data_IF_028380318943
#
_entry.id   IF_028380318943
#
_cell.length_a   1.000
_cell.length_b   1.000
_cell.length_c   1.000
_cell.angle_alpha   90.00
_cell.angle_beta   90.00
_cell.angle_gamma   90.00
#
_symmetry.space_group_name_H-M   'P 1'
#
loop_
_entity.id
_entity.type
_entity.pdbx_description
1 polymer ?
#
# COMPACT_ATOMS: atom_id res chain seq x y z
N UNK A 1 -7.16 -0.86 -10.20
CA UNK A 1 -6.52 -1.18 -9.26
C UNK A 1 -6.74 -1.30 -7.70
N UNK A 2 -6.61 -2.25 -6.59
CA UNK A 2 -7.02 -1.86 -5.43
C UNK A 2 -6.35 -0.28 -5.07
N UNK A 3 -5.38 0.05 -4.71
CA UNK A 3 -4.83 1.31 -4.66
C UNK A 3 -5.61 2.29 -5.48
N UNK A 4 -5.55 2.22 -6.21
CA UNK A 4 -6.15 3.52 -7.00
C UNK A 4 -7.73 3.82 -6.38
N UNK A 5 -8.44 2.96 -6.30
CA UNK A 5 -9.61 3.11 -5.55
C UNK A 5 -9.54 3.50 -4.42
N UNK A 6 -8.43 3.39 -3.79
CA UNK A 6 -8.59 4.06 -2.03
C UNK A 6 -7.72 5.35 -2.18
N UNK A 7 -7.26 5.21 -3.01
CA UNK A 7 -6.80 6.90 -3.56
C UNK A 7 -8.05 7.86 -3.90
N UNK A 8 -8.80 7.44 -4.60
CA UNK A 8 -10.20 8.47 -4.95
C UNK A 8 -11.28 8.45 -3.76
N UNK A 9 -11.19 7.19 -3.46
CA UNK A 9 -11.89 7.37 -1.92
C UNK A 9 -11.55 8.38 -0.62
N UNK A 10 -10.52 8.28 -0.75
CA UNK A 10 -9.50 9.45 -0.06
C UNK A 10 -9.42 10.99 -0.18
N UNK A 11 -9.57 10.84 -1.43
CA UNK A 11 -9.33 12.48 -2.02
C UNK A 11 -10.39 13.05 -2.13
N UNK A 12 -11.62 11.98 -2.26
CA UNK A 12 -13.25 12.69 -2.70
C UNK A 12 -13.64 12.72 -0.94
N UNK A 13 -13.24 12.83 0.03
CA UNK A 13 -13.49 13.01 1.31
C UNK A 13 -13.47 14.25 1.57
N UNK A 14 -12.10 14.68 1.23
CA UNK A 14 -11.78 16.46 0.86
C UNK A 14 -12.45 17.05 -0.52
N UNK A 15 -13.26 16.50 -1.00
CA UNK A 15 -13.57 17.29 -2.63
C UNK A 15 -12.32 17.27 -3.06
N UNK A 16 -12.22 16.80 -3.52
CA UNK A 16 -10.88 16.57 -4.54
C UNK A 16 -11.21 15.52 -5.23
N UNK A 17 -10.55 15.67 -6.50
CA UNK A 17 -10.45 14.57 -7.62
C UNK A 17 -9.22 14.47 -8.24
N UNK A 18 -8.86 13.38 -8.49
CA UNK A 18 -7.48 13.38 -9.10
C UNK A 18 -7.53 13.70 -10.74
N UNK A 19 -7.02 15.04 -11.04
CA UNK A 19 -6.81 15.30 -12.30
C UNK A 19 -7.17 14.82 -13.46
N UNK A 20 -8.46 14.63 -14.46
CA UNK A 20 -7.82 14.19 -15.89
C UNK A 20 -6.79 14.22 -16.46
N UNK A 21 -5.65 13.66 -15.79
CA UNK A 21 -4.77 13.74 -16.79
C UNK A 21 -4.40 12.56 -17.58
N UNK A 22 -3.76 12.60 -18.46
CA UNK A 22 -3.43 11.20 -19.55
C UNK A 22 -2.59 10.42 -18.92
N UNK A 23 -3.40 9.42 -18.29
CA UNK A 23 -2.78 7.85 -17.91
C UNK A 23 -1.33 7.70 -18.90
N UNK A 24 -0.20 8.33 -17.98
CA UNK A 24 1.18 8.06 -19.15
C UNK A 24 1.27 6.40 -19.35
N UNK A 25 0.78 5.49 -18.10
CA UNK A 25 1.03 4.34 -18.39
C UNK A 25 -0.06 3.62 -17.50
N UNK A 26 -0.92 2.73 -17.93
CA UNK A 26 -1.28 1.68 -16.93
C UNK A 26 -0.77 0.56 -16.35
N UNK A 27 -0.24 0.51 -15.31
CA UNK A 27 0.46 -0.53 -14.90
C UNK A 27 0.24 -1.60 -13.53
N UNK A 28 -0.42 -2.67 -13.77
CA UNK A 28 -0.46 -3.40 -12.42
C UNK A 28 0.35 -4.41 -11.50
N UNK A 29 1.83 -3.74 -11.95
CA UNK A 29 2.57 -4.41 -10.31
C UNK A 29 3.37 -3.06 -10.16
N UNK A 30 3.51 -2.73 -8.98
CA UNK A 30 4.70 -2.26 -8.09
C UNK A 30 5.90 -1.92 -8.76
N UNK A 31 6.31 -2.36 -9.14
CA UNK A 31 7.49 -2.66 -10.07
C UNK A 31 7.35 -1.69 -10.90
N UNK A 32 6.85 -2.19 -11.78
CA UNK A 32 6.78 -1.36 -13.17
C UNK A 32 6.14 0.52 -13.04
N UNK A 33 5.18 0.74 -11.68
CA UNK A 33 5.13 1.95 -11.48
C UNK A 33 6.49 2.33 -10.81
N UNK A 34 7.08 1.64 -9.52
CA UNK A 34 8.70 2.61 -9.93
C UNK A 34 9.52 2.40 -10.85
N UNK A 35 9.87 1.60 -11.46
CA UNK A 35 10.78 1.77 -12.51
C UNK A 35 10.04 3.21 -13.63
N UNK A 36 8.73 3.36 -13.50
CA UNK A 36 8.08 4.51 -14.51
C UNK A 36 8.34 5.96 -13.63
N UNK A 37 8.58 6.09 -12.81
CA UNK A 37 8.85 7.06 -12.09
C UNK A 37 10.22 7.12 -11.90
N UNK A 38 10.79 5.99 -11.86
CA UNK A 38 12.53 6.30 -12.31
C UNK A 38 13.45 6.75 -13.21
N UNK A 39 12.27 6.64 -14.21
CA UNK A 39 12.36 7.01 -15.62
C UNK A 39 12.28 8.26 -16.07
N UNK A 40 11.43 9.04 -14.99
CA UNK A 40 11.08 10.12 -15.21
C UNK A 40 9.00 10.59 -16.06
N UNK A 41 8.72 9.45 -15.90
CA UNK A 41 7.29 9.01 -16.15
C UNK A 41 5.99 10.02 -15.18
N UNK A 42 6.97 10.38 -13.91
CA UNK A 42 6.01 11.57 -13.24
C UNK A 42 5.89 10.77 -11.95
N UNK A 43 4.55 11.01 -10.89
CA UNK A 43 4.53 10.13 -10.03
C UNK A 43 3.53 8.73 -9.88
N UNK A 44 3.67 8.37 -8.79
CA UNK A 44 3.34 6.74 -8.56
C UNK A 44 2.48 6.22 -7.50
N UNK A 45 1.01 5.68 -7.89
CA UNK A 45 0.83 5.00 -6.30
C UNK A 45 1.10 3.51 -5.90
N UNK A 46 1.23 3.45 -5.33
CA UNK A 46 2.15 1.91 -4.45
C UNK A 46 1.89 1.87 -3.23
N UNK A 47 1.54 0.46 -2.58
CA UNK A 47 1.77 0.40 -1.33
C UNK A 47 3.01 0.57 -0.54
N UNK A 48 2.89 0.86 0.45
CA UNK A 48 4.12 1.45 1.25
C UNK A 48 5.49 -0.07 1.76
N UNK A 49 4.47 -1.49 1.55
CA UNK A 49 4.82 -2.75 1.08
C UNK A 49 5.79 -2.97 0.51
N UNK A 50 5.50 -2.41 -0.94
CA UNK A 50 6.23 -2.59 -2.34
C UNK A 50 7.41 -1.96 -2.20
N UNK A 51 7.36 -0.75 -1.74
CA UNK A 51 8.53 0.59 -1.80
C UNK A 51 9.64 -0.45 -0.41
N UNK A 52 10.89 -0.52 -1.45
CA UNK A 52 11.93 -0.91 -0.56
C UNK A 52 12.65 0.24 -0.51
N UNK A 53 13.27 0.86 0.52
CA UNK A 53 14.76 1.59 0.86
C UNK A 53 15.64 1.73 -0.30
N UNK A 54 16.25 2.43 -0.55
CA UNK A 54 17.10 2.49 -2.10
C UNK A 54 16.99 1.95 -3.35
N UNK A 55 15.42 1.98 -3.64
CA UNK A 55 15.04 1.81 -4.63
C UNK A 55 16.01 2.88 -5.96
N UNK A 56 17.32 2.15 -6.46
CA UNK A 56 17.98 2.78 -7.12
C UNK A 56 18.54 4.24 -7.21
N UNK A 57 18.74 5.09 -5.53
CA UNK A 57 18.17 6.27 -5.17
C UNK A 57 18.00 7.16 -5.92
N UNK A 58 16.92 7.16 -6.39
CA UNK A 58 16.24 8.07 -7.26
C UNK A 58 14.50 8.12 -7.17
N UNK A 59 14.08 7.05 -6.21
CA UNK A 59 12.78 7.34 -6.25
C UNK A 59 12.49 7.17 -4.29
N UNK A 60 11.96 8.58 -4.15
CA UNK A 60 11.34 8.61 -2.95
C UNK A 60 9.55 8.49 -2.60
N UNK A 61 9.56 8.15 -1.41
CA UNK A 61 8.17 8.16 -0.88
C UNK A 61 7.61 9.40 -0.09
N UNK A 62 6.66 9.96 -1.29
CA UNK A 62 6.01 11.66 -0.60
C UNK A 62 4.82 10.98 0.39
N UNK A 63 4.79 11.87 1.41
CA UNK A 63 3.73 11.62 2.39
C UNK A 63 2.55 13.23 2.00
N UNK A 64 1.50 12.67 1.63
CA UNK A 64 0.84 13.59 1.84
C UNK A 64 0.48 14.44 2.91
N UNK A 65 0.38 15.62 3.71
CA UNK A 65 -0.62 15.89 4.61
C UNK A 65 -1.96 15.58 4.64
N UNK A 66 -2.46 15.50 5.83
CA UNK A 66 -4.27 15.50 5.56
C UNK A 66 -4.93 14.36 5.04
N UNK A 67 -3.88 13.86 4.14
CA UNK A 67 -4.15 12.82 3.32
C UNK A 67 -4.31 11.07 3.79
N UNK A 68 -4.55 10.33 5.26
CA UNK A 68 -4.36 9.38 5.89
C UNK A 68 -4.47 8.12 4.74
N UNK A 69 -4.07 7.55 3.91
CA UNK A 69 -3.64 6.56 2.72
C UNK A 69 -3.93 5.18 3.92
N UNK A 70 -4.70 4.77 4.51
CA UNK A 70 -4.37 3.35 4.84
C UNK A 70 -5.52 2.42 4.93
N UNK A 71 -4.93 0.94 4.72
CA UNK A 71 -4.92 -0.39 4.44
C UNK A 71 -5.17 -1.31 5.71
N UNK A 72 -6.05 -1.87 5.36
CA UNK A 72 -6.63 -3.35 6.27
C UNK A 72 -5.87 -4.53 5.85
N UNK A 73 -5.47 -5.22 6.57
CA UNK A 73 -5.00 -6.43 5.46
C UNK A 73 -5.81 -7.38 6.60
N UNK A 74 -6.76 -8.13 5.37
CA UNK A 74 -7.65 -9.40 6.26
C UNK A 74 -7.01 -10.42 5.82
N UNK A 75 -6.99 -11.67 7.08
CA UNK A 75 -6.77 -12.70 7.01
C UNK A 75 -8.48 -13.41 7.06
N UNK A 76 -8.89 -13.67 5.97
CA UNK A 76 -10.04 -14.47 5.27
C UNK A 76 -9.97 -16.13 5.66
N UNK A 77 -11.03 -16.79 6.47
CA UNK A 77 -11.45 -18.35 6.38
C UNK A 77 -12.92 -18.42 6.07
N UNK A 78 -12.88 -19.42 5.27
CA UNK A 78 -14.08 -19.98 5.24
C UNK A 78 -14.47 -20.94 6.57
N UNK A 79 -15.67 -20.64 6.97
CA UNK A 79 -15.97 -20.98 8.37
C UNK A 79 -16.90 -22.77 8.25
N UNK A 80 -17.15 -22.82 7.12
CA UNK A 80 -17.64 -23.98 6.90
C UNK A 80 -16.21 -25.27 6.34
N UNK A 81 -15.31 -24.83 6.28
CA UNK A 81 -14.02 -25.50 5.82
C UNK A 81 -13.17 -25.61 7.30
N UNK A 82 -12.90 -26.55 7.79
CA UNK A 82 -11.50 -27.13 8.39
C UNK A 82 -10.87 -26.52 8.00
N UNK A 83 -9.56 -26.34 8.57
CA UNK A 83 -8.05 -25.80 7.82
C UNK A 83 -7.41 -26.75 8.30
N UNK A 84 -6.32 -27.27 7.44
CA UNK A 84 -5.44 -28.23 7.39
C UNK A 84 -4.68 -27.57 8.49
N UNK A 85 -3.57 -28.80 9.43
CA UNK A 85 -2.59 -28.08 10.68
C UNK A 85 -2.30 -26.86 10.21
N UNK A 86 -1.25 -27.05 8.99
CA UNK A 86 -0.54 -25.66 8.64
C UNK A 86 -0.84 -24.63 8.50
N UNK A 87 -2.12 -24.92 7.91
CA UNK A 87 -3.38 -23.39 7.75
C UNK A 87 -3.54 -23.02 9.09
N UNK A 88 -4.06 -23.45 9.67
CA UNK A 88 -4.42 -23.37 11.39
C UNK A 88 -3.41 -22.70 12.31
N UNK A 89 -2.12 -23.10 11.93
CA UNK A 89 -0.90 -22.62 12.66
C UNK A 89 -0.66 -21.29 12.32
N UNK A 90 -0.49 -21.50 10.82
CA UNK A 90 -0.37 -20.12 10.23
C UNK A 90 -1.89 -19.16 10.62
N UNK A 91 -2.78 -19.50 10.94
CA UNK A 91 -3.89 -18.39 11.31
C UNK A 91 -4.15 -17.75 12.37
N UNK A 92 -3.25 -19.18 13.39
CA UNK A 92 -3.12 -18.72 14.98
C UNK A 92 -1.80 -17.93 14.98
N UNK A 93 -0.75 -18.12 14.56
CA UNK A 93 0.22 -16.90 14.65
C UNK A 93 0.07 -15.63 13.29
N UNK A 94 -0.41 -15.35 12.61
CA UNK A 94 -1.10 -13.92 12.14
C UNK A 94 -1.73 -13.34 12.62
N UNK A 95 -2.64 -13.81 13.83
CA UNK A 95 -3.79 -12.97 15.25
C UNK A 95 -2.84 -13.03 16.29
N UNK A 96 -1.77 -13.69 16.53
CA UNK A 96 -0.92 -13.23 17.90
C UNK A 96 0.26 -12.47 17.70
N UNK A 97 0.54 -12.40 16.43
CA UNK A 97 1.41 -10.91 15.71
C UNK A 97 0.69 -9.96 15.45
N UNK A 98 -0.75 -9.51 15.13
CA UNK A 98 -1.41 -8.71 14.85
C UNK A 98 -1.97 -7.68 16.05
N UNK A 99 -2.18 -8.50 17.50
CA UNK A 99 -2.35 -7.92 18.62
C UNK A 99 -1.02 -7.33 19.31
N UNK A 100 0.49 -7.12 18.54
CA UNK A 100 1.52 -6.41 18.94
C UNK A 100 1.31 -5.22 17.88
N UNK A 101 1.51 -4.63 18.70
CA UNK A 101 1.55 -2.61 18.14
C UNK A 101 1.94 -2.34 16.97
N UNK A 102 1.72 -1.93 16.26
CA UNK A 102 2.36 -0.95 14.57
C UNK A 102 3.29 -1.12 14.78
N UNK A 103 4.66 -1.25 14.30
CA UNK A 103 5.67 -1.30 14.78
C UNK A 103 5.80 0.62 13.91
N UNK A 104 5.64 1.88 14.84
CA UNK A 104 5.94 2.78 14.65
C UNK A 104 7.29 3.46 13.77
N UNK A 105 6.87 3.31 12.71
CA UNK A 105 8.46 3.98 11.73
C UNK A 105 8.38 5.41 12.62
N UNK A 106 9.18 5.57 13.86
CA UNK A 106 9.74 6.37 14.16
C UNK A 106 10.80 6.97 12.80
N UNK A 107 10.26 8.04 12.17
CA UNK A 107 10.90 9.10 11.85
C UNK A 107 11.58 10.30 12.42
N UNK A 108 12.10 10.21 13.02
CA UNK A 108 12.93 11.33 13.89
C UNK A 108 12.80 12.50 12.84
N UNK A 109 12.40 13.42 13.64
CA UNK A 109 11.93 14.77 12.82
C UNK A 109 13.76 15.67 12.78
N UNK A 110 14.72 15.45 11.49
CA UNK A 110 15.61 16.76 11.21
C UNK A 110 14.73 18.17 10.58
#
# INVERSE_FOLDING_TARGET
>A
SGTLRSVHAALAKYGVALPPHPIAMGVSSPQAILAGVERGYGMGWVSAFAFVPGWNGRVSPVRIRGLPLRRFLYLVQNRQRDLPIVAKKFAEWVRNRSNAKPLSWRIENE
#
